data_IF_910592025630
#
_entry.id   IF_910592025630
#
_cell.length_a   1.000
_cell.length_b   1.000
_cell.length_c   1.000
_cell.angle_alpha   90.00
_cell.angle_beta   90.00
_cell.angle_gamma   90.00
#
_symmetry.space_group_name_H-M   'P 1'
#
loop_
_entity.id
_entity.type
_entity.pdbx_description
1 polymer ?
#
# COMPACT_ATOMS: atom_id res chain seq x y z
N UNK A 1 5.92 7.20 17.28
CA UNK A 1 7.00 7.62 16.42
C UNK A 1 6.98 9.40 16.63
N UNK A 2 8.17 9.75 17.70
CA UNK A 2 8.73 11.01 17.34
C UNK A 2 7.17 12.00 18.38
N UNK A 3 6.50 11.39 19.32
CA UNK A 3 5.40 11.85 19.77
C UNK A 3 4.12 11.87 19.16
N UNK A 4 4.05 10.95 17.70
CA UNK A 4 2.82 10.66 16.66
C UNK A 4 2.43 9.83 16.93
N UNK A 5 1.14 8.66 16.65
CA UNK A 5 0.26 7.82 16.40
C UNK A 5 1.31 7.33 15.51
N UNK A 6 1.37 5.93 15.45
CA UNK A 6 1.90 5.18 14.74
C UNK A 6 0.92 4.09 13.92
N UNK A 7 0.68 3.57 12.83
CA UNK A 7 -0.17 2.52 12.36
C UNK A 7 0.56 1.74 11.41
N UNK A 8 0.31 0.25 11.10
CA UNK A 8 1.14 -0.34 10.76
C UNK A 8 0.11 -0.82 9.69
N UNK A 9 0.42 -0.56 8.43
CA UNK A 9 -0.10 -1.50 7.41
C UNK A 9 0.35 -2.60 6.79
N UNK A 10 -0.47 -3.33 6.40
CA UNK A 10 -0.06 -5.23 5.66
C UNK A 10 0.66 -4.44 4.36
N UNK A 11 2.07 -5.55 3.88
CA UNK A 11 2.38 -5.23 3.17
C UNK A 11 3.24 -3.97 2.43
N UNK A 12 3.22 -3.43 3.71
CA UNK A 12 4.21 -2.10 4.03
C UNK A 12 6.03 -2.03 3.59
N UNK A 13 6.37 -1.57 2.55
CA UNK A 13 7.73 -1.59 2.70
C UNK A 13 8.44 -1.59 4.38
N UNK A 14 9.51 -2.30 4.10
CA UNK A 14 10.13 -2.63 5.48
C UNK A 14 10.92 -1.35 5.92
N UNK A 15 11.54 -1.13 4.87
CA UNK A 15 12.43 0.09 4.37
C UNK A 15 12.34 1.65 4.35
N UNK A 16 11.09 1.83 4.29
CA UNK A 16 10.63 2.94 4.45
C UNK A 16 9.43 3.64 5.35
N UNK A 17 8.84 4.77 5.95
CA UNK A 17 7.88 5.22 6.46
C UNK A 17 6.93 6.52 5.73
N UNK A 18 5.63 6.10 5.61
CA UNK A 18 5.05 7.15 5.53
C UNK A 18 4.40 8.19 6.36
N UNK A 19 4.81 9.45 6.17
CA UNK A 19 3.87 10.12 7.48
C UNK A 19 2.55 11.39 6.76
N UNK A 20 1.41 10.42 7.12
CA UNK A 20 0.14 11.59 6.10
C UNK A 20 -0.88 11.27 7.27
N UNK A 21 -1.91 12.36 7.03
CA UNK A 21 -3.53 12.15 7.45
C UNK A 21 -3.88 10.81 7.39
N UNK A 22 -4.69 9.97 7.86
CA UNK A 22 -5.27 8.96 7.06
C UNK A 22 -6.27 9.06 6.07
N UNK A 23 -7.16 10.69 6.22
CA UNK A 23 -7.88 11.10 5.86
C UNK A 23 -7.36 11.81 4.00
N UNK A 24 -6.28 12.16 4.02
CA UNK A 24 -5.59 12.03 2.91
C UNK A 24 -5.74 11.18 1.75
N UNK A 25 -6.11 10.14 2.40
CA UNK A 25 -5.58 8.63 1.67
C UNK A 25 -6.84 8.35 0.89
N UNK A 26 -7.19 8.13 -0.16
CA UNK A 26 -8.54 7.71 -0.82
C UNK A 26 -8.44 6.51 -1.89
N UNK A 27 -9.91 6.07 -1.56
CA UNK A 27 -9.91 5.26 -3.07
C UNK A 27 -10.92 5.22 -4.00
N UNK A 28 -10.94 5.59 -4.97
CA UNK A 28 -12.09 6.01 -5.98
C UNK A 28 -12.38 4.42 -6.71
N UNK A 29 -13.89 4.59 -6.93
CA UNK A 29 -13.84 3.33 -7.90
C UNK A 29 -15.26 3.84 -8.81
N UNK A 30 -15.32 3.36 -9.81
CA UNK A 30 -16.04 3.75 -10.68
C UNK A 30 -17.26 2.93 -10.38
N UNK A 31 -18.57 3.97 -10.59
CA UNK A 31 -19.70 3.31 -10.32
C UNK A 31 -20.09 2.20 -11.47
N UNK A 32 -20.89 0.99 -11.12
CA UNK A 32 -21.88 0.12 -12.55
C UNK A 32 -20.11 -0.56 -13.32
N UNK A 33 -18.56 -0.86 -12.65
CA UNK A 33 -17.70 -1.12 -13.47
C UNK A 33 -17.25 -2.81 -12.38
N UNK A 34 -17.99 -2.77 -11.11
CA UNK A 34 -17.72 -3.78 -10.37
C UNK A 34 -18.44 -5.57 -11.43
N UNK A 35 -17.80 -6.55 -11.98
CA UNK A 35 -18.20 -7.43 -12.74
C UNK A 35 -17.82 -8.93 -12.35
N UNK A 36 -18.37 -9.70 -12.54
CA UNK A 36 -17.78 -11.00 -11.91
C UNK A 36 -18.45 -11.91 -12.83
N UNK A 37 -17.57 -13.03 -13.24
CA UNK A 37 -18.22 -14.33 -13.81
C UNK A 37 -17.85 -15.72 -13.53
N UNK A 38 -18.32 -16.51 -13.00
CA UNK A 38 -18.05 -18.33 -12.22
C UNK A 38 -18.65 -18.75 -13.60
N UNK A 39 -17.23 -19.48 -13.98
CA UNK A 39 -17.22 -20.69 -14.77
C UNK A 39 -16.75 -21.62 -13.82
N UNK A 40 -18.03 -22.77 -14.30
CA UNK A 40 -17.74 -24.26 -14.00
C UNK A 40 -16.81 -24.53 -14.88
N UNK A 41 -15.19 -25.45 -14.88
CA UNK A 41 -14.28 -25.79 -15.62
C UNK A 41 -14.31 -27.17 -15.31
N UNK A 42 -15.31 -28.36 -16.21
CA UNK A 42 -14.89 -29.46 -15.64
C UNK A 42 -13.53 -30.05 -16.29
N UNK A 43 -12.88 -29.30 -17.41
CA UNK A 43 -11.80 -29.83 -18.04
C UNK A 43 -10.65 -29.79 -16.66
N UNK A 44 -10.57 -29.11 -15.60
CA UNK A 44 -9.85 -29.11 -14.95
C UNK A 44 -10.16 -29.16 -13.21
N UNK A 45 -11.74 -29.62 -13.25
CA UNK A 45 -12.50 -30.08 -11.66
C UNK A 45 -12.17 -29.18 -10.96
N UNK A 46 -12.75 -27.76 -11.04
CA UNK A 46 -12.58 -26.62 -10.41
C UNK A 46 -13.67 -25.38 -11.31
N UNK A 47 -14.04 -24.71 -10.38
CA UNK A 47 -14.71 -23.56 -10.31
C UNK A 47 -13.58 -22.05 -10.18
N UNK A 48 -14.17 -21.68 -11.04
CA UNK A 48 -13.16 -19.91 -11.79
C UNK A 48 -14.11 -18.96 -11.47
N UNK A 49 -13.82 -18.21 -10.91
CA UNK A 49 -14.23 -17.04 -10.62
C UNK A 49 -13.18 -15.60 -10.87
N UNK A 50 -14.12 -14.66 -11.90
CA UNK A 50 -13.46 -13.80 -12.46
C UNK A 50 -13.87 -12.54 -12.49
N UNK A 51 -13.66 -11.42 -11.46
CA UNK A 51 -13.86 -10.15 -10.53
C UNK A 51 -13.05 -9.70 -11.61
N UNK A 52 -13.58 -8.31 -11.61
CA UNK A 52 -12.85 -7.12 -12.32
C UNK A 52 -13.65 -5.96 -11.94
N UNK A 53 -12.98 -4.20 -11.44
CA UNK A 53 -13.32 -3.55 -11.03
C UNK A 53 -12.01 -1.95 -11.21
N UNK A 54 -12.78 -1.14 -11.96
CA UNK A 54 -12.45 -0.05 -12.08
C UNK A 54 -11.60 0.77 -10.58
N UNK A 55 -10.69 0.86 -10.17
CA UNK A 55 -10.38 1.62 -9.09
C UNK A 55 -8.36 2.42 -9.40
N UNK A 56 -8.71 3.18 -8.35
CA UNK A 56 -7.48 4.54 -8.37
C UNK A 56 -7.53 4.73 -7.23
N UNK A 57 -6.51 4.71 -6.56
CA UNK A 57 -5.55 4.66 -5.46
C UNK A 57 -4.79 6.40 -5.11
N UNK A 58 -5.76 7.40 -4.31
CA UNK A 58 -5.61 8.92 -4.42
C UNK A 58 -4.67 9.28 -3.33
N UNK A 59 -3.79 10.02 -3.40
CA UNK A 59 -3.47 11.24 -1.93
C UNK A 59 -4.16 12.42 -2.79
N UNK A 60 -4.95 13.16 -1.83
CA UNK A 60 -5.75 14.22 -2.15
C UNK A 60 -4.94 14.91 -2.10
N UNK A 61 -4.01 15.73 -0.87
CA UNK A 61 -2.86 16.92 -1.04
C UNK A 61 -1.70 16.13 -0.88
N UNK A 62 -0.98 16.29 -2.18
CA UNK A 62 0.46 15.96 -2.00
C UNK A 62 1.39 17.43 -0.96
N UNK A 63 1.58 18.30 -0.70
CA UNK A 63 1.70 18.85 0.07
C UNK A 63 2.00 18.33 1.81
N UNK A 64 0.71 17.48 2.12
CA UNK A 64 0.33 16.82 3.48
C UNK A 64 1.27 15.80 3.25
N UNK A 65 2.20 15.46 2.67
CA UNK A 65 2.36 13.80 2.41
C UNK A 65 4.14 14.24 2.74
N UNK A 66 4.39 13.12 3.33
CA UNK A 66 6.01 13.01 3.06
C UNK A 66 6.26 11.20 3.43
N UNK A 67 6.99 10.82 2.35
CA UNK A 67 7.58 9.10 1.97
C UNK A 67 9.16 9.22 2.87
N UNK A 68 9.77 8.38 3.37
CA UNK A 68 10.86 8.29 3.72
C UNK A 68 10.97 7.02 3.31
N UNK A 69 12.20 6.51 2.56
CA UNK A 69 12.65 5.44 2.00
C UNK A 69 13.86 5.34 2.09
N UNK A 70 14.70 3.82 1.71
CA UNK A 70 15.77 3.40 1.75
C UNK A 70 16.32 3.93 3.73
N UNK A 71 15.26 3.98 4.03
CA UNK A 71 15.91 3.48 5.61
C UNK A 71 16.90 2.03 6.06
N UNK A 72 18.19 2.64 6.64
CA UNK A 72 18.99 1.35 6.89
C UNK A 72 19.38 1.79 8.00
N UNK A 73 19.47 0.81 8.82
CA UNK A 73 19.60 0.78 10.23
C UNK A 73 20.67 0.16 10.66
N UNK A 74 22.02 0.34 11.18
CA UNK A 74 23.20 -0.02 11.71
C UNK A 74 23.67 0.37 12.50
N UNK A 75 24.80 -0.27 12.95
CA UNK A 75 25.91 1.25 13.87
C UNK A 75 26.78 1.56 13.10
N UNK A 76 26.94 2.69 12.68
CA UNK A 76 27.27 4.02 11.83
C UNK A 76 29.12 4.43 13.25
N UNK A 77 29.09 3.28 14.04
CA UNK A 77 30.34 4.36 15.22
C UNK A 77 31.64 4.07 14.64
N UNK A 78 31.76 3.31 13.01
CA UNK A 78 32.88 3.03 12.75
C UNK A 78 33.42 4.29 11.71
N UNK A 79 33.89 5.22 11.92
CA UNK A 79 34.54 6.25 11.36
C UNK A 79 35.48 7.58 11.95
N UNK A 80 36.04 6.69 12.42
CA UNK A 80 37.35 7.49 13.09
C UNK A 80 38.33 6.51 14.19
N UNK A 81 38.92 6.05 12.96
CA UNK A 81 40.47 4.60 13.32
C UNK A 81 40.43 4.08 11.64
N UNK A 82 41.13 4.67 10.93
CA UNK A 82 42.40 4.37 10.07
C UNK A 82 42.60 4.85 8.65
#
# INVERSE_FOLDING_TARGET
MGGLQAVRAPSFPANAVLITHLDNLSIYWQEDTRRRSVIDNPKRDRIENFESVNEAYVVEDYRCVALVENISIGDFSAGAGE
#
